data_IF_317114266067
#
_entry.id   IF_317114266067
#
_cell.length_a   1.000
_cell.length_b   1.000
_cell.length_c   1.000
_cell.angle_alpha   90.00
_cell.angle_beta   90.00
_cell.angle_gamma   90.00
#
_symmetry.space_group_name_H-M   'P 1'
#
loop_
_entity.id
_entity.type
_entity.pdbx_description
1 polymer ?
#
# COMPACT_ATOMS: atom_id res chain seq x y z
N UNK A 1 15.18 -16.81 -13.89
CA UNK A 1 13.74 -17.44 -13.68
C UNK A 1 13.32 -18.21 -12.65
N UNK A 2 13.75 -17.97 -11.41
CA UNK A 2 14.01 -18.68 -10.13
C UNK A 2 12.78 -17.92 -9.26
N UNK A 3 12.94 -16.47 -9.64
CA UNK A 3 11.42 -15.92 -8.68
C UNK A 3 10.26 -15.97 -9.47
N UNK A 4 10.14 -16.33 -10.78
CA UNK A 4 8.70 -16.38 -11.23
C UNK A 4 8.18 -17.73 -10.60
N UNK A 5 9.15 -18.69 -10.86
CA UNK A 5 8.84 -20.22 -9.94
C UNK A 5 8.50 -20.39 -8.29
N UNK A 6 9.50 -18.99 -7.93
CA UNK A 6 8.81 -19.19 -6.65
C UNK A 6 7.45 -18.30 -6.31
N UNK A 7 7.16 -17.43 -7.05
CA UNK A 7 5.82 -16.98 -6.62
C UNK A 7 4.69 -17.65 -7.63
N UNK A 8 4.42 -18.66 -7.92
CA UNK A 8 4.00 -19.88 -9.05
C UNK A 8 3.86 -20.57 -7.34
N UNK A 9 4.59 -21.08 -6.61
CA UNK A 9 4.76 -21.58 -5.09
C UNK A 9 3.66 -20.97 -3.64
N UNK A 10 3.22 -19.68 -4.36
CA UNK A 10 2.67 -18.75 -3.27
C UNK A 10 1.63 -19.69 -2.97
N UNK A 11 0.76 -19.51 -1.93
CA UNK A 11 -0.51 -20.32 -1.05
C UNK A 11 -1.50 -18.68 -2.27
N UNK A 12 -2.66 -19.57 -2.43
CA UNK A 12 -3.77 -18.72 -2.53
C UNK A 12 -3.93 -17.35 -1.86
N UNK A 13 -4.22 -17.27 -0.82
CA UNK A 13 -4.06 -16.07 -0.13
C UNK A 13 -3.13 -15.18 -0.55
N UNK A 14 -1.86 -15.14 -0.20
CA UNK A 14 -0.32 -14.38 -1.11
C UNK A 14 -0.68 -14.30 -2.01
N UNK A 15 -0.87 -15.37 -3.35
CA UNK A 15 -1.06 -14.95 -4.71
C UNK A 15 -2.39 -13.85 -5.06
N UNK A 16 -3.48 -14.33 -4.51
CA UNK A 16 -4.51 -13.55 -4.46
C UNK A 16 -4.04 -11.86 -4.35
N UNK A 17 -3.43 -11.54 -3.47
CA UNK A 17 -3.22 -10.92 -2.32
C UNK A 17 -2.16 -9.62 -3.69
N UNK A 18 -0.92 -10.50 -3.89
CA UNK A 18 -0.06 -10.13 -5.09
C UNK A 18 -0.91 -9.45 -5.55
N UNK A 19 -1.14 -10.21 -6.70
CA UNK A 19 -1.99 -9.94 -7.92
C UNK A 19 -2.48 -8.81 -8.11
N UNK A 20 -3.34 -8.88 -6.76
CA UNK A 20 -4.41 -7.47 -6.97
C UNK A 20 -3.89 -6.20 -6.55
N UNK A 21 -2.63 -6.52 -5.89
CA UNK A 21 -1.97 -5.10 -5.50
C UNK A 21 -0.91 -4.78 -6.93
N UNK A 22 -0.40 -5.83 -6.86
CA UNK A 22 0.22 -4.89 -8.61
C UNK A 22 -0.34 -4.58 -9.67
N UNK A 23 -1.56 -5.14 -10.00
CA UNK A 23 -2.05 -4.42 -10.57
C UNK A 23 -3.10 -3.09 -10.23
N UNK A 24 -3.35 -2.67 -9.38
CA UNK A 24 -3.58 -1.34 -8.25
C UNK A 24 -2.40 -0.50 -8.53
N UNK A 25 -1.23 -1.16 -8.41
CA UNK A 25 0.19 -0.24 -8.20
C UNK A 25 0.63 0.43 -10.20
N UNK A 26 0.63 -0.82 -10.61
CA UNK A 26 0.03 -0.28 -12.32
C UNK A 26 -0.68 0.78 -12.56
N UNK A 27 -2.38 0.13 -12.04
CA UNK A 27 -2.79 1.61 -12.21
C UNK A 27 -2.94 2.83 -11.87
N UNK A 28 -1.73 3.14 -10.52
CA UNK A 28 -1.65 4.37 -9.83
C UNK A 28 -0.46 4.64 -10.64
N UNK A 29 0.38 3.86 -11.16
CA UNK A 29 1.64 4.93 -12.35
C UNK A 29 1.14 5.14 -13.49
N UNK A 30 0.48 4.46 -14.22
CA UNK A 30 -0.44 5.19 -14.95
C UNK A 30 -1.44 6.68 -14.66
N UNK A 31 -1.92 6.93 -13.59
CA UNK A 31 -2.43 7.77 -13.24
C UNK A 31 -1.49 9.23 -12.61
N UNK A 32 -0.56 8.70 -12.41
CA UNK A 32 0.51 9.41 -12.01
C UNK A 32 1.54 9.81 -13.23
N UNK A 33 1.68 9.36 -14.06
CA UNK A 33 2.62 9.46 -15.47
C UNK A 33 2.70 11.00 -15.72
N UNK A 34 4.14 11.19 -15.27
CA UNK A 34 4.38 12.87 -15.92
C UNK A 34 4.05 13.81 -14.74
N UNK A 35 3.61 13.59 -13.07
CA UNK A 35 3.33 14.51 -12.17
C UNK A 35 4.76 14.10 -11.12
N UNK A 36 5.58 14.79 -11.00
CA UNK A 36 6.63 14.99 -9.96
C UNK A 36 6.53 15.28 -8.55
N UNK A 37 5.70 16.18 -7.96
CA UNK A 37 5.30 16.47 -6.48
C UNK A 37 4.05 16.47 -6.33
N UNK A 38 2.70 15.64 -6.89
CA UNK A 38 1.51 15.22 -6.63
C UNK A 38 1.49 13.76 -6.37
N UNK A 39 0.90 13.37 -6.15
CA UNK A 39 -0.13 12.14 -5.88
C UNK A 39 -1.48 11.27 -6.04
N UNK A 40 -1.70 11.29 -7.04
CA UNK A 40 -2.69 10.91 -7.77
C UNK A 40 -3.72 9.65 -7.68
N UNK A 41 -4.79 9.52 -6.95
CA UNK A 41 -5.28 7.95 -6.69
C UNK A 41 -7.14 8.72 -7.06
N UNK A 42 -7.77 8.56 -7.93
CA UNK A 42 -8.60 8.55 -8.74
C UNK A 42 -9.15 10.16 -8.93
N UNK A 43 -9.87 10.62 -8.19
CA UNK A 43 -10.18 12.00 -8.09
C UNK A 43 -9.33 12.91 -6.85
N UNK A 44 -8.48 12.22 -6.11
CA UNK A 44 -8.12 12.67 -4.90
C UNK A 44 -6.20 12.69 -5.33
N UNK A 45 -5.78 14.43 -5.00
CA UNK A 45 -4.73 14.48 -5.11
C UNK A 45 -4.21 15.04 -3.59
N UNK A 46 -2.69 14.65 -3.93
CA UNK A 46 -2.13 14.98 -2.48
C UNK A 46 -0.21 15.52 -2.40
N UNK A 47 -0.18 16.68 -2.35
CA UNK A 47 1.29 17.24 -2.56
C UNK A 47 2.48 16.48 -1.74
N UNK A 48 3.23 16.12 -2.55
CA UNK A 48 4.26 15.11 -1.96
C UNK A 48 5.89 15.48 -2.85
N UNK A 49 6.51 15.40 -1.97
CA UNK A 49 8.25 15.95 -2.34
C UNK A 49 8.47 14.70 -3.14
N UNK A 50 8.18 13.16 -2.89
CA UNK A 50 9.24 12.33 -3.30
C UNK A 50 7.96 11.58 -3.90
N UNK A 51 7.73 11.51 -4.38
CA UNK A 51 6.83 10.51 -5.25
C UNK A 51 7.47 9.06 -6.07
N UNK A 52 8.32 9.24 -6.34
CA UNK A 52 9.31 7.53 -5.92
C UNK A 52 9.71 7.07 -4.85
N UNK A 53 9.76 7.62 -3.89
CA UNK A 53 9.83 6.50 -2.41
C UNK A 53 8.33 6.39 -2.62
N UNK A 54 7.46 7.11 -2.66
CA UNK A 54 5.83 6.54 -2.25
C UNK A 54 5.98 5.16 -2.72
N UNK A 55 6.00 4.95 -4.06
CA UNK A 55 5.98 4.06 -5.01
C UNK A 55 6.82 3.10 -4.67
N UNK A 56 7.88 3.61 -4.20
CA UNK A 56 8.76 2.18 -3.80
C UNK A 56 8.30 1.54 -2.39
N UNK A 57 7.71 2.31 -1.19
CA UNK A 57 7.26 2.02 -0.30
C UNK A 57 6.22 1.07 -0.55
N UNK A 58 5.43 1.64 -1.07
CA UNK A 58 4.20 0.51 -1.64
C UNK A 58 4.58 -0.76 -2.18
N UNK A 59 5.46 -0.99 -3.04
CA UNK A 59 6.36 -1.90 -3.41
C UNK A 59 6.80 -3.14 -1.94
N UNK A 60 7.43 -1.99 -0.87
CA UNK A 60 8.38 -3.18 0.38
C UNK A 60 7.11 -3.53 1.14
N UNK A 61 6.03 -2.48 0.91
CA UNK A 61 4.70 -2.72 1.97
C UNK A 61 3.77 -4.00 1.70
N UNK A 62 3.80 -4.41 -0.22
CA UNK A 62 3.32 -5.25 -0.31
C UNK A 62 4.18 -6.22 -0.74
N UNK A 63 5.14 -6.60 -0.87
CA UNK A 63 6.19 -7.70 -0.51
C UNK A 63 6.28 -8.18 0.84
N UNK A 64 6.75 -7.40 1.75
CA UNK A 64 6.32 -7.90 3.04
C UNK A 64 4.69 -8.10 3.61
N UNK A 65 3.86 -7.74 3.23
CA UNK A 65 3.03 -8.83 3.79
C UNK A 65 1.93 -10.03 2.36
N UNK A 66 2.87 -10.46 1.20
CA UNK A 66 2.94 -11.59 0.79
C UNK A 66 3.74 -12.02 1.28
N UNK A 67 5.03 -12.13 1.80
CA UNK A 67 5.72 -12.88 2.70
C UNK A 67 4.82 -13.07 3.79
N UNK A 68 4.84 -12.88 4.42
CA UNK A 68 4.21 -12.96 6.27
C UNK A 68 2.24 -13.71 5.16
N UNK A 69 1.25 -13.42 4.42
CA UNK A 69 0.41 -14.64 4.00
C UNK A 69 0.99 -15.50 3.88
N UNK A 70 1.80 -16.12 3.02
CA UNK A 70 2.76 -17.13 2.45
C UNK A 70 3.06 -17.85 3.95
N UNK A 71 3.61 -17.15 4.51
CA UNK A 71 4.37 -17.46 5.98
C UNK A 71 3.28 -18.75 6.58
N UNK A 72 2.38 -17.90 6.83
CA UNK A 72 1.16 -17.69 7.48
C UNK A 72 0.33 -19.34 7.24
N UNK A 73 0.31 -18.85 5.65
CA UNK A 73 -0.23 -20.48 4.86
C UNK A 73 0.40 -21.81 4.92
N UNK A 74 1.63 -21.85 5.03
CA UNK A 74 2.89 -22.78 4.65
C UNK A 74 2.76 -23.46 6.06
N UNK A 75 2.54 -22.46 7.37
CA UNK A 75 2.34 -22.94 8.88
C UNK A 75 0.50 -23.91 9.11
N UNK A 76 0.11 -23.76 8.07
CA UNK A 76 -1.14 -24.89 7.68
C UNK A 76 -2.41 -24.00 8.50
N UNK A 77 -1.96 -23.05 8.22
CA UNK A 77 -3.04 -21.68 8.73
C UNK A 77 -4.17 -21.34 7.59
N UNK A 78 -4.33 -22.06 6.48
CA UNK A 78 -5.09 -21.63 5.25
C UNK A 78 -6.30 -20.51 5.43
N UNK A 79 -6.69 -21.28 6.62
CA UNK A 79 -8.49 -19.54 7.08
C UNK A 79 -7.82 -18.50 7.96
N UNK A 80 -6.92 -18.64 8.62
CA UNK A 80 -6.39 -17.54 8.94
C UNK A 80 -5.72 -16.45 8.19
N UNK A 81 -5.16 -17.24 6.80
CA UNK A 81 -4.23 -16.71 6.28
C UNK A 81 -5.69 -15.90 5.12
N UNK A 82 -6.56 -16.17 4.84
CA UNK A 82 -7.96 -15.20 4.36
C UNK A 82 -7.79 -14.24 5.20
N UNK A 83 -8.53 -13.95 6.39
CA UNK A 83 -8.64 -13.42 7.42
C UNK A 83 -7.71 -12.42 7.39
N UNK A 84 -6.37 -12.56 7.23
CA UNK A 84 -4.99 -11.80 7.65
C UNK A 84 -4.95 -10.99 6.24
N UNK A 85 -5.36 -11.40 5.35
CA UNK A 85 -5.40 -10.92 3.84
C UNK A 85 -6.36 -9.41 3.92
N UNK A 86 -7.14 -9.24 4.68
CA UNK A 86 -8.00 -7.74 5.41
C UNK A 86 -7.27 -7.01 6.14
N UNK A 87 -6.28 -7.73 6.86
CA UNK A 87 -5.64 -6.41 7.79
C UNK A 87 -4.15 -5.63 7.05
N UNK A 88 -3.90 -6.01 5.86
CA UNK A 88 -3.24 -4.82 5.42
C UNK A 88 -3.88 -3.65 4.32
N UNK A 89 -5.26 -4.70 4.27
CA UNK A 89 -6.46 -3.16 3.44
C UNK A 89 -6.55 -2.24 4.80
N UNK A 90 -7.08 -2.41 5.53
CA UNK A 90 -7.27 -1.99 7.37
C UNK A 90 -6.23 -1.19 7.41
N UNK A 91 -5.03 -1.27 7.60
CA UNK A 91 -3.68 -1.07 7.96
C UNK A 91 -3.63 0.06 7.19
N UNK A 92 -3.86 0.34 5.85
CA UNK A 92 -3.80 1.48 4.94
C UNK A 92 -4.57 2.44 5.10
N UNK A 93 -6.06 2.23 5.28
CA UNK A 93 -7.22 3.07 5.15
C UNK A 93 -6.79 3.46 6.87
N UNK A 94 -6.26 3.09 7.66
CA UNK A 94 -5.88 3.40 9.03
C UNK A 94 -5.06 4.41 9.24
N UNK A 95 -3.26 4.60 7.98
CA UNK A 95 -2.52 5.25 8.13
C UNK A 95 -3.01 6.21 7.10
N UNK A 96 -4.11 6.29 6.50
CA UNK A 96 -4.18 7.68 5.51
C UNK A 96 -5.37 8.06 6.44
N UNK A 97 -5.81 7.54 7.50
CA UNK A 97 -6.92 8.82 8.24
C UNK A 97 -6.50 9.43 9.38
N UNK A 98 -5.18 8.88 9.55
CA UNK A 98 -4.29 9.29 10.66
C UNK A 98 -3.71 10.49 10.29
N UNK A 99 -2.91 10.08 8.97
CA UNK A 99 -2.60 11.00 8.26
C UNK A 99 -3.15 12.21 8.05
N UNK A 100 -4.61 12.29 7.61
CA UNK A 100 -5.14 13.66 7.52
C UNK A 100 -6.21 14.47 8.70
N UNK A 101 -5.79 13.81 9.75
CA UNK A 101 -6.13 14.04 11.22
C UNK A 101 -4.60 14.78 11.43
N UNK A 102 -3.51 14.05 11.20
CA UNK A 102 -2.18 15.10 11.86
C UNK A 102 -2.35 16.40 10.81
N UNK A 103 -2.45 15.98 9.66
CA UNK A 103 -2.55 17.33 8.17
C UNK A 103 -3.44 18.46 9.16
N UNK A 104 -4.92 17.95 9.14
CA UNK A 104 -5.59 18.98 9.75
C UNK A 104 -5.45 19.84 10.76
N UNK A 105 -4.97 19.12 12.07
CA UNK A 105 -3.79 19.29 13.30
C UNK A 105 -2.57 20.60 12.76
N UNK A 106 -2.23 20.22 12.04
CA UNK A 106 -0.28 20.87 11.46
C UNK A 106 -1.16 22.33 10.69
N UNK A 107 -2.07 22.07 9.57
CA UNK A 107 -3.56 23.52 9.39
C UNK A 107 -3.69 24.18 10.29
N UNK A 108 -4.13 23.60 11.05
CA UNK A 108 -4.63 24.42 12.27
C UNK A 108 -3.64 25.49 13.21
N UNK A 109 -2.50 24.37 13.65
CA UNK A 109 -1.56 25.39 14.22
C UNK A 109 -0.76 26.30 13.19
N UNK A 110 -0.75 26.18 12.11
CA UNK A 110 0.35 27.29 10.77
C UNK A 110 -0.91 28.53 11.04
N UNK A 111 -2.23 28.60 11.11
CA UNK A 111 -2.91 29.68 11.09
C UNK A 111 -3.19 30.24 12.28
N UNK A 112 -3.00 29.73 13.51
CA UNK A 112 -3.03 30.35 14.89
C UNK A 112 -1.35 30.76 14.59
N UNK A 113 -0.60 30.23 14.39
CA UNK A 113 0.98 31.15 14.50
C UNK A 113 1.11 32.23 13.41
N UNK A 114 0.04 32.51 12.65
CA UNK A 114 -0.35 33.64 11.72
C UNK A 114 -1.32 34.52 12.21
N UNK A 115 -1.74 34.47 13.40
CA UNK A 115 -2.59 35.46 13.82
C UNK A 115 -1.85 35.71 15.19
#
# INVERSE_FOLDING_TARGET
>A
MKIVERIRKLCSPAYVYLVISVIAIISLMFQNAGSSNKYVCGMYECPTDNLPAIFFAKMVYVAFWTFVLDSICKAGHKRIAWFILLLPLIMFFAIIGLAMIMAAGKSAKNAFEKL
#
